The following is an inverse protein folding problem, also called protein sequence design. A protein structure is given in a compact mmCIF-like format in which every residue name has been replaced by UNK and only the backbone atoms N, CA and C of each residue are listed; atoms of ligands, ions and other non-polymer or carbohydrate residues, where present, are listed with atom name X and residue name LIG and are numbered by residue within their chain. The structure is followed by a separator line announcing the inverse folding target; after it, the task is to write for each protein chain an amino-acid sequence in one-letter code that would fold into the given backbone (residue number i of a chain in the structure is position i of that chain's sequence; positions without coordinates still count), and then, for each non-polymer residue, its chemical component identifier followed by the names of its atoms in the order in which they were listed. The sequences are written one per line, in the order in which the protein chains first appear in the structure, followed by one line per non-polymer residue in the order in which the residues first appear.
data_IF_611342556685
#
_entry.id   IF_611342556685
#
_cell.length_a   1.000
_cell.length_b   1.000
_cell.length_c   1.000
_cell.angle_alpha   90.00
_cell.angle_beta   90.00
_cell.angle_gamma   90.00
#
_symmetry.space_group_name_H-M   'P 1'
#
loop_
_entity.id
_entity.type
_entity.pdbx_description
1 polymer ?
#
# COMPACT_ATOMS: atom_id res chain seq x y z
N UNK A 1 6.92 24.25 -18.41
CA UNK A 1 5.84 23.48 -18.93
C UNK A 1 6.40 22.37 -17.69
N UNK A 2 5.74 22.85 -16.54
CA UNK A 2 6.04 21.92 -15.54
C UNK A 2 5.38 20.74 -15.49
N UNK A 3 5.53 19.64 -15.33
CA UNK A 3 4.92 17.89 -15.43
C UNK A 3 4.02 18.05 -13.85
N UNK A 4 2.98 18.13 -13.89
CA UNK A 4 1.94 17.48 -12.83
C UNK A 4 2.45 15.77 -12.08
N UNK A 5 2.67 16.33 -11.00
CA UNK A 5 3.03 15.03 -9.88
C UNK A 5 2.15 14.53 -9.95
N UNK A 6 1.80 13.54 -10.17
CA UNK A 6 0.84 12.52 -10.22
C UNK A 6 0.67 11.54 -8.74
N UNK A 7 -0.30 12.54 -7.91
CA UNK A 7 -0.38 11.93 -6.56
C UNK A 7 -1.20 10.36 -6.84
N UNK A 8 -0.04 9.44 -6.61
CA UNK A 8 0.17 8.30 -6.22
C UNK A 8 -0.48 7.85 -5.09
N UNK A 9 -0.84 6.33 -4.88
CA UNK A 9 -0.69 6.16 -3.59
C UNK A 9 -0.28 4.67 -3.41
N UNK A 10 0.21 4.21 -2.58
CA UNK A 10 0.57 3.17 -2.29
C UNK A 10 -0.37 1.96 -1.48
N UNK A 11 -0.62 0.94 -1.16
CA UNK A 11 -1.36 0.56 -0.88
C UNK A 11 -0.28 -0.57 -0.30
N UNK A 12 -0.24 -0.85 1.25
CA UNK A 12 0.49 -2.02 1.62
C UNK A 12 -0.37 -2.46 2.94
N UNK A 13 -0.47 -3.97 2.65
CA UNK A 13 -1.03 -5.01 3.26
C UNK A 13 -0.02 -5.98 3.66
N UNK A 14 -0.19 -6.41 5.06
CA UNK A 14 1.09 -7.19 5.56
C UNK A 14 0.52 -8.36 6.45
N UNK A 15 0.59 -9.90 6.36
CA UNK A 15 0.44 -10.85 6.78
C UNK A 15 1.86 -11.14 7.73
N UNK A 16 2.13 -11.39 8.98
CA UNK A 16 2.75 -11.49 9.79
C UNK A 16 2.72 -12.68 10.94
N UNK A 17 3.79 -13.09 11.38
CA UNK A 17 3.80 -14.41 12.18
C UNK A 17 2.96 -14.09 13.64
N UNK A 18 2.91 -12.99 14.31
CA UNK A 18 2.30 -12.49 15.51
C UNK A 18 2.13 -10.93 15.44
N UNK A 19 1.77 -10.47 16.83
CA UNK A 19 1.49 -8.95 16.97
C UNK A 19 2.66 -8.28 17.76
N UNK A 20 3.88 -8.80 18.30
CA UNK A 20 5.11 -8.14 18.43
C UNK A 20 6.17 -7.73 17.35
N UNK A 21 5.81 -6.62 16.85
CA UNK A 21 7.03 -6.01 16.14
C UNK A 21 8.17 -6.46 16.26
N UNK A 22 9.14 -6.78 17.23
CA UNK A 22 10.29 -7.10 18.18
C UNK A 22 10.34 -8.21 17.52
N UNK A 23 9.63 -9.09 17.97
CA UNK A 23 9.94 -10.74 17.52
C UNK A 23 9.19 -11.36 16.54
N UNK A 24 8.26 -11.18 16.07
CA UNK A 24 7.47 -11.40 14.89
C UNK A 24 8.34 -11.19 13.64
N UNK A 25 7.83 -11.42 12.84
CA UNK A 25 8.39 -11.56 11.27
C UNK A 25 7.13 -11.41 10.21
N UNK A 26 7.39 -10.53 9.70
CA UNK A 26 6.55 -10.40 7.54
C UNK A 26 6.68 -11.82 7.30
N UNK A 27 5.50 -12.72 6.96
CA UNK A 27 4.95 -13.70 6.29
C UNK A 27 4.44 -13.21 4.91
N UNK A 28 4.48 -12.21 4.73
CA UNK A 28 3.61 -12.10 3.58
C UNK A 28 3.65 -10.91 3.32
N UNK A 29 4.05 -10.06 1.94
CA UNK A 29 3.20 -8.38 1.54
C UNK A 29 3.21 -8.56 0.49
N UNK A 30 1.90 -7.95 0.40
CA UNK A 30 1.13 -7.10 -0.65
C UNK A 30 0.80 -5.87 -0.71
N UNK A 31 1.18 -5.08 -2.42
CA UNK A 31 1.29 -4.15 -2.77
C UNK A 31 0.35 -3.84 -3.72
N UNK A 32 -0.39 -2.28 -3.83
CA UNK A 32 -1.19 -2.40 -5.08
C UNK A 32 -1.09 -0.29 -4.82
N UNK A 33 -0.62 0.01 -6.46
CA UNK A 33 -0.17 1.32 -6.43
C UNK A 33 -1.62 1.69 -7.27
N UNK A 34 -1.98 3.08 -6.62
CA UNK A 34 -3.22 3.48 -6.95
C UNK A 34 -3.26 5.30 -7.59
N UNK A 35 -4.20 5.53 -8.74
CA UNK A 35 -3.94 7.13 -8.55
C UNK A 35 -4.37 7.39 -6.75
N UNK A 36 -5.10 9.06 -6.87
CA UNK A 36 -5.00 9.30 -5.26
C UNK A 36 -6.75 9.19 -5.69
N UNK A 37 -7.17 9.44 -6.96
CA UNK A 37 -9.03 9.29 -7.20
C UNK A 37 -9.52 7.84 -7.19
N UNK A 38 -10.01 7.06 -6.13
CA UNK A 38 -10.42 5.78 -6.35
C UNK A 38 -11.61 5.38 -7.23
N UNK A 39 -10.95 4.81 -8.21
CA UNK A 39 -12.53 4.73 -8.71
C UNK A 39 -13.63 3.72 -8.57
N UNK A 40 -15.08 4.04 -8.45
CA UNK A 40 -16.27 3.28 -7.21
C UNK A 40 -16.93 3.13 -8.89
N UNK A 41 -16.47 1.45 -8.89
CA UNK A 41 -17.69 1.08 -10.33
C UNK A 41 -18.85 1.13 -9.41
N UNK A 42 -19.97 2.19 -10.18
CA UNK A 42 -21.51 2.01 -9.83
C UNK A 42 -22.30 1.04 -10.76
#
# INVERSE_FOLDING_TARGET
MSEKRKDNLIWIDLEMSGLDTQSDYILEIATIVTEKKLKYFS
#
